data_IF_554252457174
#
_entry.id   IF_554252457174
#
_cell.length_a   1.000
_cell.length_b   1.000
_cell.length_c   1.000
_cell.angle_alpha   90.00
_cell.angle_beta   90.00
_cell.angle_gamma   90.00
#
_symmetry.space_group_name_H-M   'P 1'
#
loop_
_entity.id
_entity.type
_entity.pdbx_description
1 polymer ?
#
# COMPACT_ATOMS: atom_id res chain seq x y z
N UNK A 1 27.94 2.71 -0.34
CA UNK A 1 26.77 3.89 -0.56
C UNK A 1 26.57 3.96 -1.68
N UNK A 2 25.34 3.61 -2.64
CA UNK A 2 24.95 4.12 -3.73
C UNK A 2 24.82 5.72 -3.77
N UNK A 3 25.52 6.40 -5.25
CA UNK A 3 25.21 7.42 -5.50
C UNK A 3 24.68 8.16 -6.73
N UNK A 4 23.26 8.14 -6.89
CA UNK A 4 22.60 8.49 -8.09
C UNK A 4 22.69 10.15 -8.07
N UNK A 5 23.21 10.09 -9.44
CA UNK A 5 23.28 11.30 -10.47
C UNK A 5 22.10 11.81 -10.56
N UNK A 6 21.51 13.21 -10.03
CA UNK A 6 20.06 13.84 -10.23
C UNK A 6 18.86 13.08 -9.03
N UNK A 7 19.47 12.06 -8.43
CA UNK A 7 18.36 11.87 -7.17
C UNK A 7 17.15 12.60 -6.55
N UNK A 8 15.91 12.81 -6.73
CA UNK A 8 15.40 13.53 -6.22
C UNK A 8 15.27 13.64 -4.70
N UNK A 9 14.58 14.43 -4.09
CA UNK A 9 14.85 14.47 -2.65
C UNK A 9 13.33 13.75 -2.06
N UNK A 10 12.47 13.20 -3.30
CA UNK A 10 11.42 11.79 -3.01
C UNK A 10 12.26 10.61 -2.66
N UNK A 11 13.57 10.74 -2.94
CA UNK A 11 14.16 9.01 -2.69
C UNK A 11 14.40 9.00 -1.35
N UNK A 12 14.46 10.08 -0.62
CA UNK A 12 14.64 9.72 1.01
C UNK A 12 13.33 10.10 1.92
N UNK A 13 13.46 8.70 2.69
CA UNK A 13 12.10 8.63 3.37
C UNK A 13 11.51 9.97 4.41
N UNK A 14 10.47 10.30 4.35
CA UNK A 14 9.82 11.06 5.51
C UNK A 14 10.37 10.56 6.67
N UNK A 15 10.48 11.66 7.75
CA UNK A 15 10.79 11.08 9.19
C UNK A 15 8.72 10.51 9.29
N UNK A 16 9.10 9.65 9.69
CA UNK A 16 7.40 8.66 10.22
C UNK A 16 7.29 9.77 11.86
N UNK A 17 6.12 10.53 11.49
CA UNK A 17 5.26 10.52 12.30
C UNK A 17 4.56 10.12 13.02
N UNK A 18 4.55 9.42 14.34
CA UNK A 18 3.13 8.53 14.72
C UNK A 18 2.08 9.38 14.94
N UNK A 19 1.21 8.91 14.34
CA UNK A 19 -0.37 9.10 13.83
C UNK A 19 -0.70 9.39 15.49
N UNK A 20 -1.66 10.20 15.24
CA UNK A 20 -3.19 10.78 16.70
C UNK A 20 -4.07 10.47 16.53
N UNK A 21 -4.71 9.66 16.88
CA UNK A 21 -6.18 9.47 16.84
C UNK A 21 -7.29 10.66 17.11
N UNK A 22 -8.14 11.32 16.42
CA UNK A 22 -9.02 11.93 16.73
C UNK A 22 -9.92 11.71 17.68
N UNK A 23 -9.82 12.13 19.25
CA UNK A 23 -10.23 11.80 20.55
C UNK A 23 -12.19 11.62 20.14
N UNK A 24 -12.52 12.54 19.66
CA UNK A 24 -14.04 12.49 20.15
C UNK A 24 -14.17 13.52 18.30
N UNK A 25 -15.47 12.97 18.09
CA UNK A 25 -16.25 13.20 16.71
C UNK A 25 -16.52 14.91 16.43
N UNK A 26 -16.19 15.91 17.73
CA UNK A 26 -16.52 17.32 17.38
C UNK A 26 -14.96 17.94 17.26
N UNK A 27 -13.55 16.98 17.19
CA UNK A 27 -12.72 17.55 17.02
C UNK A 27 -12.01 17.46 15.31
N UNK A 28 -12.86 16.60 14.95
CA UNK A 28 -12.07 16.54 13.63
C UNK A 28 -11.86 18.08 12.64
N UNK A 29 -10.91 18.51 12.02
CA UNK A 29 -10.35 19.38 11.14
C UNK A 29 -10.56 18.93 10.13
N UNK A 30 -10.21 20.08 8.98
CA UNK A 30 -9.96 20.03 7.51
C UNK A 30 -8.20 19.51 8.10
N UNK A 31 -7.27 19.90 8.39
CA UNK A 31 -6.01 19.89 8.79
C UNK A 31 -5.44 18.28 9.54
N UNK A 32 -6.29 17.74 10.46
CA UNK A 32 -6.83 16.25 10.96
C UNK A 32 -7.20 15.34 9.40
N UNK A 33 -7.59 15.43 9.52
CA UNK A 33 -8.52 14.97 7.76
C UNK A 33 -7.46 14.65 6.92
N UNK A 34 -6.88 16.01 6.41
CA UNK A 34 -5.51 15.88 5.73
C UNK A 34 -4.35 15.20 5.99
N UNK A 35 -3.88 15.29 7.52
CA UNK A 35 -2.92 14.37 7.99
C UNK A 35 -3.38 12.71 7.45
N UNK A 36 -4.51 12.50 7.95
CA UNK A 36 -4.77 10.84 8.31
C UNK A 36 -4.63 10.75 6.47
N UNK A 37 -5.33 11.57 5.53
CA UNK A 37 -5.25 11.23 4.13
C UNK A 37 -3.73 10.93 3.36
N UNK A 38 -2.72 11.49 3.89
CA UNK A 38 -1.69 11.33 3.83
C UNK A 38 -0.90 9.98 4.11
N UNK A 39 -1.23 9.69 5.52
CA UNK A 39 -1.29 8.41 6.47
C UNK A 39 -1.65 7.20 5.40
N UNK A 40 -2.96 6.92 5.23
CA UNK A 40 -3.13 6.17 4.19
C UNK A 40 -2.31 5.73 2.70
N UNK A 41 -2.46 7.00 2.06
CA UNK A 41 -1.17 7.24 0.96
C UNK A 41 0.14 6.74 1.44
N UNK A 42 0.26 7.17 2.28
CA UNK A 42 1.49 6.31 2.72
C UNK A 42 2.20 5.11 3.12
N UNK A 43 0.90 4.46 3.73
CA UNK A 43 0.56 2.84 3.83
C UNK A 43 0.45 2.30 2.85
N UNK A 44 -0.07 2.39 1.82
CA UNK A 44 -0.59 1.91 0.76
C UNK A 44 0.77 1.77 -0.25
N UNK A 45 1.49 3.16 -0.03
CA UNK A 45 2.99 2.93 -1.16
C UNK A 45 3.81 2.17 -0.60
N UNK A 46 4.07 1.98 1.29
CA UNK A 46 4.90 1.09 2.05
C UNK A 46 4.62 -0.21 1.44
N UNK A 47 3.68 -0.97 1.00
CA UNK A 47 3.10 -2.44 0.89
C UNK A 47 3.93 -2.64 -0.74
N UNK A 48 3.51 -1.89 -1.44
CA UNK A 48 3.70 -2.07 -2.44
C UNK A 48 5.20 -2.66 -3.34
N UNK A 49 6.42 -1.83 -2.76
CA UNK A 49 7.57 -2.00 -2.93
C UNK A 49 8.05 -3.44 -2.06
N UNK A 50 7.04 -3.65 -1.30
CA UNK A 50 7.77 -4.65 -0.43
C UNK A 50 7.05 -5.72 -0.75
N UNK A 51 5.86 -5.48 -1.25
CA UNK A 51 5.63 -6.99 -2.08
C UNK A 51 5.71 -7.40 -3.59
N UNK A 52 5.91 -6.29 -4.20
CA UNK A 52 6.69 -5.98 -5.04
C UNK A 52 8.63 -7.03 -5.37
N UNK A 53 8.75 -6.69 -4.25
CA UNK A 53 10.40 -7.19 -3.79
C UNK A 53 9.99 -8.99 -3.90
N UNK A 54 9.38 -9.26 -2.83
CA UNK A 54 9.04 -10.33 -2.86
C UNK A 54 7.76 -11.35 -3.88
N UNK A 55 7.15 -10.58 -4.60
CA UNK A 55 6.60 -11.55 -5.89
C UNK A 55 7.57 -11.27 -7.06
N UNK A 56 9.02 -10.90 -6.97
CA UNK A 56 9.95 -10.72 -8.04
C UNK A 56 11.23 -11.36 -7.79
N UNK A 57 11.04 -12.01 -6.71
CA UNK A 57 11.98 -12.53 -6.09
C UNK A 57 11.26 -14.37 -6.76
N UNK A 58 10.28 -14.75 -6.71
CA UNK A 58 9.96 -16.03 -7.88
C UNK A 58 10.58 -16.56 -8.68
N UNK A 59 10.88 -17.18 -9.22
CA UNK A 59 11.72 -17.96 -10.47
C UNK A 59 10.51 -17.93 -11.35
N UNK A 60 9.60 -18.70 -11.26
CA UNK A 60 8.77 -18.95 -11.95
C UNK A 60 6.94 -18.28 -11.50
N UNK A 61 6.85 -17.07 -12.56
CA UNK A 61 5.56 -16.16 -12.12
C UNK A 61 4.38 -16.87 -12.25
N UNK A 62 4.52 -18.41 -13.04
CA UNK A 62 2.80 -18.89 -13.21
C UNK A 62 2.28 -19.68 -12.31
N UNK A 63 3.15 -19.63 -10.96
CA UNK A 63 3.02 -20.67 -9.75
C UNK A 63 1.97 -20.25 -9.33
N UNK A 64 1.23 -20.80 -8.16
CA UNK A 64 -0.14 -19.86 -7.71
C UNK A 64 0.55 -19.05 -7.10
N UNK A 65 1.54 -18.95 -6.02
CA UNK A 65 1.84 -17.87 -4.80
C UNK A 65 2.60 -16.65 -5.95
N UNK A 66 2.88 -17.55 -7.24
CA UNK A 66 3.15 -15.64 -8.30
C UNK A 66 2.07 -15.12 -8.42
N UNK A 67 1.17 -15.76 -9.06
CA UNK A 67 -0.56 -15.46 -9.12
C UNK A 67 -1.16 -14.50 -8.32
N UNK A 68 -1.34 -14.97 -7.22
CA UNK A 68 -1.75 -14.53 -5.91
C UNK A 68 -1.22 -13.26 -5.74
N UNK A 69 0.41 -13.22 -5.17
CA UNK A 69 0.65 -12.05 -4.72
C UNK A 69 0.85 -10.87 -5.85
N UNK A 70 0.66 -11.07 -6.86
CA UNK A 70 0.28 -10.14 -8.18
C UNK A 70 -0.89 -9.39 -8.07
N UNK A 71 -1.84 -10.35 -7.98
CA UNK A 71 -3.07 -9.98 -7.56
C UNK A 71 -3.12 -8.67 -6.34
N UNK A 72 -2.36 -9.32 -5.30
CA UNK A 72 -2.43 -8.23 -4.41
C UNK A 72 -1.38 -6.73 -4.51
N UNK A 73 -0.74 -7.15 -5.67
CA UNK A 73 0.24 -5.95 -5.17
C UNK A 73 -0.67 -4.91 -6.58
N UNK A 74 -1.63 -5.60 -7.79
CA UNK A 74 -2.11 -4.56 -8.33
C UNK A 74 -3.41 -4.36 -7.34
N UNK A 75 -4.19 -4.80 -6.50
CA UNK A 75 -4.86 -4.14 -5.59
C UNK A 75 -4.17 -3.28 -4.69
N UNK A 76 -3.05 -3.09 -4.00
CA UNK A 76 -2.81 -2.35 -3.45
C UNK A 76 -2.21 -0.97 -4.30
N UNK A 77 -2.01 -1.14 -5.68
CA UNK A 77 -1.86 0.13 -6.45
C UNK A 77 -3.04 0.72 -6.80
N UNK A 78 -4.13 -0.30 -6.54
CA UNK A 78 -5.55 0.32 -6.75
C UNK A 78 -6.21 1.15 -5.49
N UNK A 79 -5.70 1.09 -5.05
CA UNK A 79 -5.67 1.51 -2.86
C UNK A 79 -5.07 2.74 -2.81
N UNK A 80 -3.88 2.53 -3.28
CA UNK A 80 -3.00 3.64 -3.30
C UNK A 80 -3.98 5.08 -4.17
N UNK A 81 -4.64 4.37 -5.12
CA UNK A 81 -5.23 5.09 -6.43
C UNK A 81 -6.26 5.90 -5.66
N UNK A 82 -6.81 4.90 -5.15
CA UNK A 82 -8.32 5.12 -3.90
C UNK A 82 -8.59 6.32 -2.97
N UNK A 83 -7.21 5.48 -2.10
CA UNK A 83 -6.48 6.91 -1.48
C UNK A 83 -5.83 7.99 -1.76
N UNK A 84 -5.53 8.34 -3.05
CA UNK A 84 -5.28 9.69 -3.09
C UNK A 84 -6.28 10.44 -3.80
N UNK A 85 -7.51 10.02 -4.50
CA UNK A 85 -8.84 9.83 -4.82
C UNK A 85 -9.68 10.55 -3.70
N UNK A 86 -9.63 9.73 -2.37
CA UNK A 86 -10.00 10.47 -1.71
C UNK A 86 -9.58 12.16 -1.01
N UNK A 87 -8.29 11.84 -0.85
CA UNK A 87 -6.95 12.79 -0.41
C UNK A 87 -7.80 14.19 -0.98
N UNK A 88 -7.44 14.15 -2.69
CA UNK A 88 -7.63 15.33 -3.56
C UNK A 88 -9.18 15.32 -3.52
N UNK A 89 -10.06 15.03 -3.00
CA UNK A 89 -11.41 15.07 -2.98
C UNK A 89 -11.91 16.52 -1.50
N UNK A 90 -10.68 15.98 -0.88
CA UNK A 90 -10.67 16.73 0.39
C UNK A 90 -9.66 17.92 0.24
N UNK A 91 -8.76 17.97 -0.76
CA UNK A 91 -8.19 19.42 -1.29
C UNK A 91 -6.99 19.04 -0.67
N UNK A 92 -6.85 17.86 0.00
CA UNK A 92 -4.95 17.55 0.52
C UNK A 92 -4.11 17.46 -0.73
N UNK A 93 -3.05 18.11 -0.40
CA UNK A 93 -1.96 18.61 -1.13
C UNK A 93 -0.87 17.35 -0.35
N UNK A 94 -1.33 16.49 -1.63
CA UNK A 94 -0.11 15.11 -1.44
C UNK A 94 1.35 15.22 -2.12
N UNK A 95 1.87 14.49 -1.49
CA UNK A 95 3.37 14.26 -1.49
C UNK A 95 4.10 12.92 -1.42
N UNK A 96 4.37 11.79 -2.49
CA UNK A 96 4.66 10.62 -1.47
C UNK A 96 6.03 10.80 -1.93
N UNK A 97 6.84 10.01 -0.70
CA UNK A 97 8.33 9.82 -1.03
C UNK A 97 8.51 8.20 -1.00
N UNK A 98 9.99 7.87 -0.72
CA UNK A 98 10.29 6.30 -0.88
C UNK A 98 10.21 5.75 0.99
N UNK A 99 9.50 4.96 0.95
CA UNK A 99 9.31 4.02 1.98
C UNK A 99 10.55 3.54 2.91
N UNK A 100 10.70 3.54 3.88
CA UNK A 100 11.68 2.86 4.63
C UNK A 100 11.77 1.61 5.07
N UNK A 101 12.73 0.47 4.63
CA UNK A 101 11.96 -0.90 5.15
C UNK A 101 13.39 -1.33 6.29
N UNK A 102 12.71 -2.17 7.11
CA UNK A 102 13.80 -2.78 7.96
C UNK A 102 13.56 -2.18 9.28
N UNK A 103 12.11 -1.46 9.50
CA UNK A 103 12.36 -0.50 10.56
C UNK A 103 10.70 -0.72 11.03
N UNK A 104 9.80 0.13 11.50
CA UNK A 104 8.64 0.28 11.45
C UNK A 104 7.80 0.66 10.17
N UNK A 105 6.57 -0.11 10.33
CA UNK A 105 5.84 0.23 9.26
C UNK A 105 5.14 1.73 9.29
N UNK A 106 4.49 2.29 8.48
CA UNK A 106 4.42 3.53 8.42
C UNK A 106 3.05 3.79 9.29
N UNK A 107 2.93 4.72 10.11
CA UNK A 107 1.56 4.85 10.94
C UNK A 107 0.49 3.45 11.35
N UNK A 108 1.51 2.42 11.51
CA UNK A 108 0.62 1.42 12.56
C UNK A 108 1.67 0.83 13.55
N UNK A 109 0.78 0.55 14.52
CA UNK A 109 1.72 -0.38 15.72
C UNK A 109 0.71 -0.97 15.96
N UNK A 110 1.38 -2.18 15.49
CA UNK A 110 0.56 -3.90 15.97
C UNK A 110 0.64 -4.08 17.65
N UNK A 111 1.11 -3.73 18.54
CA UNK A 111 1.18 -3.85 20.03
C UNK A 111 0.18 -3.60 20.19
N UNK A 112 -1.06 -2.88 19.97
CA UNK A 112 -1.82 -2.10 20.57
C UNK A 112 -3.05 -3.22 20.37
N UNK A 113 -2.73 -4.23 19.24
CA UNK A 113 -3.84 -5.60 18.88
C UNK A 113 -3.56 -6.52 19.78
N UNK A 114 -5.23 -7.31 20.26
CA UNK A 114 -4.84 -8.43 21.34
C UNK A 114 -5.66 -9.01 20.87
N UNK A 115 -5.11 -10.72 20.55
CA UNK A 115 -3.50 -10.73 20.41
C UNK A 115 -2.73 -10.36 19.44
N UNK A 116 -1.65 -10.04 19.58
CA UNK A 116 -0.57 -8.78 19.00
C UNK A 116 -0.54 -10.03 17.91
N UNK A 117 -0.32 -9.65 16.61
CA UNK A 117 -0.39 -10.41 15.05
C UNK A 117 1.21 -11.04 15.65
N UNK A 118 2.74 -10.30 16.05
CA UNK A 118 3.46 -10.20 15.44
C UNK A 118 3.98 -11.23 16.66
N UNK A 119 3.21 -11.82 17.72
CA UNK A 119 3.31 -13.14 18.29
C UNK A 119 2.96 -14.55 17.91
N UNK A 120 1.66 -14.07 16.85
CA UNK A 120 0.94 -15.01 16.05
C UNK A 120 1.93 -15.58 14.36
N UNK A 121 2.23 -14.72 13.91
CA UNK A 121 3.33 -14.51 12.51
C UNK A 121 4.96 -14.24 12.47
N UNK A 122 5.25 -15.70 13.74
CA UNK A 122 7.08 -15.36 14.14
C UNK A 122 7.52 -16.67 12.93
N UNK A 123 8.80 -16.29 12.57
CA UNK A 123 9.68 -15.02 12.51
C UNK A 123 9.32 -14.38 11.43
N UNK A 124 9.53 -12.59 11.49
CA UNK A 124 9.02 -11.79 10.48
C UNK A 124 9.89 -10.71 10.24
N UNK A 125 10.08 -9.83 9.42
CA UNK A 125 11.25 -8.82 9.11
C UNK A 125 10.05 -7.96 8.14
N UNK A 126 10.31 -6.49 8.58
CA UNK A 126 10.12 -5.69 7.50
C UNK A 126 10.97 -5.14 6.65
N UNK A 127 11.68 -5.65 6.72
CA UNK A 127 13.56 -5.73 5.80
C UNK A 127 12.95 -5.95 3.77
N UNK A 128 12.90 -5.35 3.36
CA UNK A 128 13.05 -5.97 1.76
C UNK A 128 13.60 -7.52 1.83
N UNK A 129 13.37 -8.19 0.95
CA UNK A 129 13.39 -9.69 0.92
C UNK A 129 12.96 -10.69 -0.13
N UNK A 130 13.09 -11.80 -0.10
CA UNK A 130 12.25 -12.59 -1.10
C UNK A 130 11.23 -13.14 -0.28
N UNK A 131 10.32 -14.21 -1.58
CA UNK A 131 9.41 -14.52 -1.14
C UNK A 131 9.31 -15.75 -0.05
N UNK A 132 9.35 -15.38 1.34
CA UNK A 132 10.32 -16.25 2.40
C UNK A 132 8.88 -15.99 3.46
N UNK A 133 8.70 -17.23 4.87
CA UNK A 133 8.64 -16.98 5.71
C UNK A 133 8.57 -15.65 6.22
N UNK A 134 9.77 -15.17 6.54
CA UNK A 134 9.26 -14.19 7.46
C UNK A 134 8.74 -12.93 6.58
N UNK A 135 8.60 -12.72 4.93
CA UNK A 135 8.00 -11.66 4.27
C UNK A 135 6.58 -11.99 4.17
N UNK A 136 6.49 -13.17 3.79
CA UNK A 136 5.06 -13.91 3.99
C UNK A 136 4.17 -13.17 5.77
N UNK A 137 4.84 -13.88 6.74
CA UNK A 137 4.38 -13.30 8.05
C UNK A 137 4.12 -12.02 8.48
N UNK A 138 5.17 -11.04 7.96
CA UNK A 138 5.26 -9.98 7.43
C UNK A 138 3.85 -9.29 6.78
N UNK A 139 3.16 -9.68 5.48
CA UNK A 139 2.25 -9.22 4.72
C UNK A 139 0.96 -9.92 5.63
N UNK A 140 1.08 -10.74 6.65
CA UNK A 140 0.48 -11.13 7.60
C UNK A 140 -0.45 -10.37 8.59
N UNK A 141 0.75 -10.06 8.76
CA UNK A 141 0.41 -9.02 10.00
C UNK A 141 0.31 -7.61 9.47
N UNK A 142 0.58 -7.21 8.26
CA UNK A 142 0.59 -6.24 7.79
C UNK A 142 -1.61 -5.56 7.15
N UNK A 143 -1.55 -7.07 6.95
CA UNK A 143 -3.23 -7.08 6.57
C UNK A 143 -4.27 -7.96 7.68
N UNK A 144 -3.65 -7.63 8.63
CA UNK A 144 -3.98 -8.71 10.44
C UNK A 144 -5.37 -7.99 10.23
N UNK A 145 -6.50 -8.58 10.08
CA UNK A 145 -8.01 -7.88 10.31
C UNK A 145 -8.07 -7.24 11.87
N UNK A 146 -8.83 -6.46 11.96
CA UNK A 146 -9.25 -5.92 13.30
C UNK A 146 -10.24 -6.75 13.76
N UNK A 147 -10.02 -7.50 14.57
CA UNK A 147 -10.90 -8.97 15.16
C UNK A 147 -11.14 -8.26 16.58
N UNK A 148 -11.01 -6.77 16.66
CA UNK A 148 -11.44 -6.25 18.40
C UNK A 148 -12.63 -6.61 18.50
N UNK A 149 -13.01 -7.06 19.84
CA UNK A 149 -14.23 -7.42 20.13
C UNK A 149 -14.09 -5.65 20.64
N UNK A 150 -15.72 -4.85 20.96
CA UNK A 150 -16.10 -3.62 21.61
C UNK A 150 -15.49 -3.23 23.03
N UNK A 151 -14.63 -3.88 23.70
CA UNK A 151 -14.56 -3.78 24.79
C UNK A 151 -12.46 -3.79 24.93
N UNK A 152 -11.76 -3.32 24.22
CA UNK A 152 -10.40 -2.65 24.17
C UNK A 152 -10.56 -1.62 25.09
N UNK A 153 -10.11 -1.67 26.13
CA UNK A 153 -9.96 -0.57 26.91
C UNK A 153 -8.93 0.26 26.89
N UNK A 154 -7.43 0.05 26.23
CA UNK A 154 -6.06 0.80 25.81
C UNK A 154 -6.85 1.72 25.02
N UNK A 155 -7.24 3.31 25.88
CA UNK A 155 -7.11 4.34 25.21
C UNK A 155 -5.55 4.45 24.57
N UNK A 156 -5.37 4.30 23.25
CA UNK A 156 -4.04 4.38 22.10
C UNK A 156 -4.77 5.61 21.42
N UNK A 157 -3.48 6.32 20.91
CA UNK A 157 -3.85 7.05 20.32
C UNK A 157 -3.46 6.92 18.63
N UNK A 158 -3.00 5.68 18.59
CA UNK A 158 -2.54 5.00 17.35
C UNK A 158 -3.25 3.79 16.86
N UNK A 159 -2.94 3.80 15.75
CA UNK A 159 -4.07 2.43 14.97
C UNK A 159 -3.16 1.28 14.84
N UNK A 160 -4.12 -0.10 15.18
CA UNK A 160 -3.39 -1.54 15.49
C UNK A 160 -3.26 -1.77 13.98
N UNK A 161 -4.93 -2.03 13.38
CA UNK A 161 -4.42 -1.99 12.33
C UNK A 161 -5.39 -0.93 10.97
N UNK A 162 -4.94 -1.62 9.15
CA UNK A 162 -5.41 -0.84 8.29
C UNK A 162 -6.53 -0.03 8.37
N UNK A 163 -7.65 -1.23 8.68
CA UNK A 163 -9.04 -0.99 8.83
C UNK A 163 -9.47 0.15 10.02
N UNK A 164 -8.44 -0.11 10.55
CA UNK A 164 -8.42 1.15 12.00
C UNK A 164 -8.64 2.42 11.16
N UNK A 165 -7.76 2.61 10.71
CA UNK A 165 -7.11 3.65 10.09
C UNK A 165 -7.72 4.39 9.30
N UNK A 166 -9.02 3.41 8.40
CA UNK A 166 -9.46 3.82 7.48
C UNK A 166 -10.85 4.00 7.93
N UNK A 167 -11.14 3.44 9.13
CA UNK A 167 -12.18 3.69 10.08
C UNK A 167 -12.53 4.94 10.65
N UNK A 168 -11.42 5.31 11.08
CA UNK A 168 -11.33 6.81 11.45
C UNK A 168 -11.27 7.99 10.50
N UNK A 169 -10.89 7.40 9.24
CA UNK A 169 -10.97 8.23 8.00
C UNK A 169 -12.11 8.16 7.50
N UNK A 170 -13.27 7.37 7.88
CA UNK A 170 -14.52 7.79 6.93
C UNK A 170 -15.55 8.36 8.18
N UNK A 171 -15.01 8.20 9.21
CA UNK A 171 -15.49 9.29 10.80
C UNK A 171 -15.16 10.71 10.14
N UNK A 172 -13.96 10.95 9.93
CA UNK A 172 -13.43 12.49 9.43
C UNK A 172 -14.11 12.82 8.31
N UNK A 173 -14.06 12.12 7.12
CA UNK A 173 -14.79 12.37 5.80
C UNK A 173 -16.52 12.52 6.11
N UNK A 174 -16.71 11.80 6.69
CA UNK A 174 -18.32 12.25 7.59
C UNK A 174 -18.42 13.56 8.06
N UNK A 175 -17.68 13.97 8.73
CA UNK A 175 -17.99 15.21 9.59
C UNK A 175 -17.18 16.36 8.65
N UNK A 176 -16.55 15.88 7.60
CA UNK A 176 -16.22 17.02 7.38
C UNK A 176 -16.51 16.52 5.65
N UNK A 177 -18.15 16.25 5.17
CA UNK A 177 -18.86 16.02 4.58
C UNK A 177 -19.02 17.06 3.20
N UNK A 178 -19.05 18.36 3.91
CA UNK A 178 -19.56 19.33 3.49
C UNK A 178 -18.01 20.14 2.18
N UNK A 179 -16.84 19.66 2.93
CA UNK A 179 -15.63 19.63 2.13
C UNK A 179 -15.07 19.61 0.98
N UNK A 180 -16.41 17.92 0.12
CA UNK A 180 -15.68 16.97 -0.22
C UNK A 180 -15.73 18.11 -1.88
N UNK A 181 -14.92 17.71 -2.78
CA UNK A 181 -15.19 18.97 -4.08
C UNK A 181 -15.20 17.45 -5.25
N UNK A 182 -16.26 17.67 -5.98
CA UNK A 182 -16.60 16.52 -6.66
C UNK A 182 -15.55 16.57 -8.47
N UNK A 183 -14.99 15.61 -8.58
CA UNK A 183 -14.19 15.81 -10.06
C UNK A 183 -12.80 16.69 -9.41
N UNK A 184 -11.98 16.45 -8.52
CA UNK A 184 -11.00 17.15 -8.14
C UNK A 184 -9.73 16.20 -8.01
N UNK A 185 -9.29 16.72 -9.32
CA UNK A 185 -7.99 15.68 -9.85
C UNK A 185 -7.94 14.28 -9.53
N UNK A 186 -9.02 13.38 -9.66
CA UNK A 186 -9.14 11.95 -10.04
C UNK A 186 -8.57 11.37 -11.06
N UNK A 187 -8.25 10.65 -11.15
CA UNK A 187 -7.80 9.18 -11.59
C UNK A 187 -8.13 8.06 -11.78
N UNK A 188 -8.19 7.24 -12.63
CA UNK A 188 -8.96 6.12 -13.00
C UNK A 188 -8.17 5.02 -13.97
N UNK A 189 -7.12 4.84 -13.73
CA UNK A 189 -6.19 3.91 -14.32
C UNK A 189 -6.79 2.35 -14.11
N UNK A 190 -7.42 2.29 -12.96
CA UNK A 190 -8.14 0.25 -12.81
C UNK A 190 -9.47 0.07 -13.37
N UNK A 191 -10.10 1.13 -14.27
CA UNK A 191 -12.04 1.17 -14.17
C UNK A 191 -11.81 -0.40 -15.32
N UNK A 192 -11.06 -0.58 -16.32
CA UNK A 192 -11.46 -1.94 -17.15
C UNK A 192 -11.21 -3.26 -16.00
N UNK A 193 -10.71 -3.04 -14.49
CA UNK A 193 -10.27 -4.44 -14.30
C UNK A 193 -11.57 -4.32 -12.99
N UNK A 194 -12.24 -3.11 -12.67
CA UNK A 194 -13.51 -3.02 -11.99
C UNK A 194 -14.75 -2.37 -12.78
N UNK A 195 -14.91 -3.03 -13.52
CA UNK A 195 -16.19 -1.93 -13.95
C UNK A 195 -17.44 -1.63 -13.28
N UNK A 196 -17.82 -2.70 -12.55
CA UNK A 196 -18.95 -2.51 -11.55
C UNK A 196 -18.69 -1.68 -10.44
N UNK A 197 -17.19 -0.62 -10.08
CA UNK A 197 -17.06 0.03 -8.64
C UNK A 197 -16.91 1.54 -9.61
N UNK A 198 -17.33 2.13 -8.70
CA UNK A 198 -17.09 3.48 -9.10
C UNK A 198 -15.92 4.23 -8.41
N UNK A 199 -14.95 3.98 -9.40
CA UNK A 199 -13.52 4.41 -8.57
C UNK A 199 -13.25 5.83 -8.63
N UNK A 200 -13.95 6.72 -9.10
CA UNK A 200 -13.63 8.34 -8.70
C UNK A 200 -14.69 9.40 -7.89
N UNK A 201 -14.03 10.32 -7.24
CA UNK A 201 -15.46 10.67 -6.60
C UNK A 201 -16.27 12.29 -7.47
N UNK A 202 -16.67 12.33 -8.25
CA UNK A 202 -17.03 13.14 -9.16
C UNK A 202 -18.38 14.12 -8.68
N UNK A 203 -19.14 13.86 -7.70
CA UNK A 203 -20.14 14.91 -6.57
C UNK A 203 -19.58 15.34 -5.40
N UNK A 204 -20.36 16.88 -5.25
CA UNK A 204 -19.00 17.72 -4.40
C UNK A 204 -20.61 17.56 -2.86
N UNK A 205 -19.62 17.68 -2.12
CA UNK A 205 -20.45 17.96 -0.43
C UNK A 205 -20.66 16.61 0.00
N UNK A 206 -22.30 16.91 0.75
CA UNK A 206 -22.64 14.64 0.95
C UNK A 206 -23.33 14.39 0.00
N UNK A 207 -23.42 14.81 -1.41
CA UNK A 207 -23.57 13.76 -2.40
C UNK A 207 -22.63 13.17 -2.65
N UNK A 208 -21.11 13.95 -2.50
CA UNK A 208 -19.72 13.00 -2.85
C UNK A 208 -19.69 11.97 -1.80
N UNK A 209 -20.61 11.83 -0.12
CA UNK A 209 -19.85 10.82 0.60
C UNK A 209 -20.12 9.91 0.18
N UNK A 210 -20.90 8.78 -0.48
CA UNK A 210 -21.27 7.85 -0.60
C UNK A 210 -20.40 6.89 -1.76
N UNK A 211 -19.26 7.76 -2.57
CA UNK A 211 -18.40 7.61 -3.28
C UNK A 211 -16.83 7.53 -2.64
N UNK A 212 -16.82 8.56 -1.89
CA UNK A 212 -15.63 8.28 -0.56
C UNK A 212 -16.14 7.28 -0.36
N UNK A 213 -16.93 6.42 0.48
CA UNK A 213 -17.06 5.60 1.67
C UNK A 213 -16.89 4.15 0.45
N UNK A 214 -17.74 4.37 -0.76
CA UNK A 214 -17.21 3.28 -1.68
C UNK A 214 -15.45 2.67 -1.72
N UNK A 215 -15.24 3.85 -1.79
CA UNK A 215 -13.29 3.87 -1.96
C UNK A 215 -12.97 3.54 -0.70
N UNK A 216 -13.23 3.79 0.36
CA UNK A 216 -12.46 3.10 1.35
C UNK A 216 -13.40 1.45 1.59
N UNK A 217 -14.51 1.44 1.10
CA UNK A 217 -15.12 0.21 1.68
C UNK A 217 -13.96 -0.65 0.61
N UNK A 218 -13.79 -0.27 -0.60
CA UNK A 218 -13.04 -1.33 -1.52
C UNK A 218 -11.51 -1.42 -0.90
N UNK A 219 -11.09 -0.41 -0.30
CA UNK A 219 -9.58 -0.83 0.09
C UNK A 219 -9.93 -1.85 1.58
N UNK A 220 -10.95 -1.75 2.26
CA UNK A 220 -10.88 -1.93 3.45
C UNK A 220 -11.30 -4.03 3.31
N UNK A 221 -12.30 -3.93 2.27
CA UNK A 221 -12.46 -5.06 1.74
C UNK A 221 -12.02 -5.94 1.23
N UNK A 222 -10.96 -5.66 0.39
CA UNK A 222 -9.64 -6.13 -0.36
C UNK A 222 -8.80 -6.49 0.79
N UNK A 223 -8.05 -5.90 1.48
CA UNK A 223 -7.13 -5.77 2.26
C UNK A 223 -7.58 -6.75 3.30
N UNK A 224 -7.62 -6.60 4.63
CA UNK A 224 -8.29 -6.85 5.99
C UNK A 224 -9.01 -7.83 6.01
N UNK A 225 -10.85 -7.02 5.12
CA UNK A 225 -11.82 -7.56 5.60
C UNK A 225 -12.55 -7.45 7.04
N UNK A 226 -13.69 -5.97 7.03
CA UNK A 226 -14.52 -5.96 8.66
C UNK A 226 -14.92 -6.78 9.41
N UNK A 227 -14.44 -7.88 10.22
CA UNK A 227 -15.48 -8.36 10.97
C UNK A 227 -16.40 -9.21 10.40
N UNK A 228 -15.83 -10.21 9.40
CA UNK A 228 -16.92 -11.02 8.76
C UNK A 228 -17.44 -12.17 9.57
N UNK A 229 -19.03 -12.32 9.55
CA UNK A 229 -19.25 -13.25 9.25
C UNK A 229 -19.08 -14.36 8.53
N UNK A 230 -18.99 -13.64 7.08
CA UNK A 230 -19.00 -14.31 5.81
C UNK A 230 -17.58 -13.63 5.00
N UNK A 231 -16.44 -14.40 5.24
CA UNK A 231 -15.06 -14.29 4.44
C UNK A 231 -15.33 -13.84 2.67
N UNK A 232 -16.23 -13.23 2.64
CA UNK A 232 -15.60 -13.08 0.91
C UNK A 232 -15.68 -11.47 0.42
N UNK A 233 -14.81 -10.97 -0.39
CA UNK A 233 -14.50 -9.71 -0.96
C UNK A 233 -16.15 -9.60 -1.83
N UNK A 234 -16.44 -8.25 -1.55
CA UNK A 234 -18.29 -8.20 -2.48
C UNK A 234 -17.75 -8.03 -3.84
N UNK A 235 -19.18 -8.67 -4.68
CA UNK A 235 -18.60 -8.63 -6.05
C UNK A 235 -18.07 -7.18 -6.59
N UNK A 236 -18.35 -6.20 -6.21
CA UNK A 236 -18.22 -5.00 -7.06
C UNK A 236 -17.21 -4.58 -6.58
N UNK A 237 -16.45 -5.32 -5.72
CA UNK A 237 -14.65 -4.84 -5.74
C UNK A 237 -13.90 -5.87 -6.22
N UNK A 238 -15.02 -6.98 -6.68
CA UNK A 238 -13.48 -7.88 -7.28
C UNK A 238 -13.16 -7.78 -8.62
N UNK A 239 -12.37 -8.43 -8.84
CA UNK A 239 -11.31 -7.96 -10.19
C UNK A 239 -11.75 -8.88 -10.79
N UNK A 240 -12.32 -8.44 -12.59
CA UNK A 240 -12.89 -9.22 -13.36
C UNK A 240 -12.17 -10.09 -14.14
N UNK A 241 -10.60 -9.67 -14.00
CA UNK A 241 -9.29 -9.42 -15.16
C UNK A 241 -8.29 -10.48 -14.89
N UNK A 242 -7.71 -10.58 -14.10
CA UNK A 242 -6.43 -11.31 -13.48
C UNK A 242 -6.37 -11.56 -12.26
N UNK A 243 -7.35 -11.83 -11.39
CA UNK A 243 -7.12 -12.20 -10.36
C UNK A 243 -7.63 -13.34 -10.17
N UNK A 244 -6.92 -14.78 -9.42
CA UNK A 244 -7.30 -15.86 -9.89
C UNK A 244 -8.14 -16.49 -8.72
N UNK A 245 -8.22 -15.65 -7.48
CA UNK A 245 -9.07 -16.10 -6.10
C UNK A 245 -9.76 -14.55 -5.88
N UNK A 246 -10.47 -14.02 -6.67
CA UNK A 246 -11.19 -12.66 -6.64
C UNK A 246 -12.05 -12.51 -4.89
N UNK A 247 -12.87 -13.93 -4.61
CA UNK A 247 -13.64 -13.92 -3.60
C UNK A 247 -12.79 -13.40 -2.08
N UNK A 248 -11.30 -13.92 -1.86
CA UNK A 248 -10.49 -13.80 -1.08
C UNK A 248 -9.57 -12.16 -0.36
N UNK A 249 -9.45 -11.76 0.31
CA UNK A 249 -8.81 -10.80 0.93
C UNK A 249 -7.52 -11.30 0.90
N UNK A 250 -6.61 -10.14 1.13
CA UNK A 250 -5.33 -10.10 1.33
C UNK A 250 -4.78 -10.95 1.99
N UNK A 251 -5.45 -10.94 3.31
CA UNK A 251 -4.94 -11.62 4.83
C UNK A 251 -5.35 -12.82 4.21
N UNK A 252 -6.43 -13.23 3.76
CA UNK A 252 -6.72 -14.81 3.19
C UNK A 252 -5.88 -15.51 2.26
N UNK A 253 -5.61 -14.61 1.31
CA UNK A 253 -4.10 -14.89 0.31
C UNK A 253 -3.11 -15.43 1.01
N UNK A 254 -2.77 -14.81 1.70
CA UNK A 254 -1.62 -14.79 2.26
C UNK A 254 -1.21 -16.03 3.23
N UNK A 255 -2.39 -15.94 4.33
CA UNK A 255 -2.50 -17.19 5.33
C UNK A 255 -3.17 -18.38 4.75
N UNK A 256 -3.63 -18.20 3.01
CA UNK A 256 -3.25 -19.46 2.38
C UNK A 256 -1.75 -19.72 2.39
N UNK A 257 -1.32 -18.82 0.99
CA UNK A 257 -0.05 -19.10 0.49
C UNK A 257 0.95 -19.23 2.05
N UNK A 258 1.25 -19.24 3.12
CA UNK A 258 1.67 -19.27 4.51
C UNK A 258 1.54 -20.63 4.87
N UNK A 259 0.72 -21.54 4.21
CA UNK A 259 0.16 -23.37 4.59
C UNK A 259 0.83 -23.90 3.23
N UNK A 260 1.41 -23.28 1.98
CA UNK A 260 1.94 -24.11 1.13
C UNK A 260 3.34 -24.31 0.90
N UNK A 261 3.65 -25.11 0.12
CA UNK A 261 5.30 -25.36 0.23
C UNK A 261 5.42 -23.97 -0.27
N UNK A 262 6.35 -23.79 0.07
CA UNK A 262 7.54 -22.20 -0.56
C UNK A 262 7.41 -22.13 -2.42
N UNK A 263 7.55 -21.49 -3.21
CA UNK A 263 7.69 -21.60 -4.25
C UNK A 263 9.62 -20.99 -4.61
N UNK A 264 10.39 -21.56 -5.73
CA UNK A 264 11.44 -21.48 -5.43
C UNK A 264 12.07 -19.90 -5.64
N UNK A 265 13.14 -19.13 -5.56
CA UNK A 265 13.28 -17.67 -5.50
C UNK A 265 14.62 -17.55 -5.83
N UNK A 266 15.18 -16.56 -6.71
CA UNK A 266 16.40 -16.32 -6.56
C UNK A 266 17.34 -15.78 -5.14
N UNK A 267 18.64 -16.54 -5.72
CA UNK A 267 19.37 -16.41 -4.29
C UNK A 267 20.48 -15.31 -4.51
N UNK A 268 20.41 -14.29 -3.75
CA UNK A 268 21.73 -13.13 -3.11
C UNK A 268 22.92 -13.63 -3.58
N UNK A 269 23.56 -12.79 -4.17
CA UNK A 269 24.87 -13.23 -4.99
C UNK A 269 26.05 -12.46 -4.02
N UNK A 270 27.34 -12.64 -3.66
CA UNK A 270 27.90 -11.48 -3.25
C UNK A 270 28.09 -10.52 -3.97
N UNK A 271 27.86 -9.07 -3.12
CA UNK A 271 27.64 -7.61 -3.14
C UNK A 271 29.30 -7.03 -4.10
N UNK A 272 29.02 -7.08 -5.61
CA UNK A 272 30.20 -6.16 -6.12
C UNK A 272 29.72 -4.78 -6.74
N UNK A 273 30.46 -4.16 -7.68
CA UNK A 273 30.62 -3.18 -8.59
C UNK A 273 29.57 -3.65 -9.95
N UNK A 274 28.87 -4.77 -10.50
CA UNK A 274 27.84 -5.11 -10.96
C UNK A 274 26.69 -4.84 -10.42
N UNK A 275 26.60 -5.66 -9.02
CA UNK A 275 25.62 -5.48 -7.70
C UNK A 275 25.13 -4.14 -7.71
N UNK A 276 26.01 -3.35 -7.53
CA UNK A 276 25.87 -1.92 -7.25
C UNK A 276 25.25 -1.22 -8.52
N UNK A 277 25.65 -1.37 -9.28
CA UNK A 277 25.18 -1.16 -10.73
C UNK A 277 23.95 -1.15 -10.75
N UNK A 278 23.41 -2.28 -11.02
CA UNK A 278 22.08 -2.82 -10.80
C UNK A 278 21.00 -2.36 -10.47
N UNK A 279 21.51 -2.02 -8.57
CA UNK A 279 20.75 -1.04 -7.66
C UNK A 279 20.47 0.21 -8.31
N UNK A 280 21.79 0.75 -8.62
CA UNK A 280 21.79 2.23 -8.97
C UNK A 280 20.51 2.54 -10.42
N UNK A 281 20.54 1.60 -11.61
CA UNK A 281 19.64 1.37 -12.03
C UNK A 281 18.27 1.59 -11.71
N UNK A 282 18.44 0.96 -10.92
CA UNK A 282 16.55 0.26 -10.44
C UNK A 282 15.76 1.39 -9.47
N UNK A 283 17.34 1.82 -8.64
CA UNK A 283 16.78 2.90 -7.64
C UNK A 283 16.39 4.10 -8.86
N UNK A 284 16.81 4.57 -9.67
CA UNK A 284 16.36 5.50 -11.01
C UNK A 284 15.07 5.71 -11.36
N UNK A 285 14.97 3.89 -12.04
CA UNK A 285 13.44 3.70 -12.13
C UNK A 285 12.61 4.04 -11.12
N UNK A 286 12.83 3.97 -9.79
CA UNK A 286 12.34 4.24 -8.48
C UNK A 286 11.83 5.62 -8.25
N UNK A 287 13.10 6.47 -8.74
CA UNK A 287 12.69 8.03 -8.93
C UNK A 287 11.86 8.26 -9.86
N UNK A 288 11.97 7.85 -11.05
CA UNK A 288 11.05 8.27 -11.93
C UNK A 288 9.84 7.85 -11.60
N UNK A 289 9.15 6.57 -11.09
CA UNK A 289 8.23 6.23 -10.22
C UNK A 289 7.73 6.88 -9.12
N UNK A 290 8.39 7.94 -8.55
CA UNK A 290 7.83 8.90 -7.74
C UNK A 290 7.57 9.85 -7.91
N UNK A 291 8.42 10.71 -8.83
CA UNK A 291 8.49 11.94 -9.88
C UNK A 291 6.77 11.84 -10.70
N UNK A 292 6.70 10.95 -11.24
CA UNK A 292 5.52 10.50 -12.06
C UNK A 292 3.91 10.05 -11.22
N UNK A 293 4.05 9.60 -9.95
CA UNK A 293 3.16 9.19 -9.39
C UNK A 293 2.67 10.90 -8.62
N UNK A 294 3.64 11.66 -7.88
CA UNK A 294 3.64 12.68 -7.40
C UNK A 294 2.93 13.76 -9.00
N UNK A 295 3.30 13.74 -9.76
CA UNK A 295 2.89 14.60 -10.87
C UNK A 295 1.09 14.33 -10.72
N UNK A 296 0.94 12.90 -11.17
CA UNK A 296 -0.19 12.38 -11.36
C UNK A 296 -1.03 12.72 -10.38
N UNK A 297 -1.03 12.40 -8.83
CA UNK A 297 -1.85 12.55 -7.82
C UNK A 297 -1.75 14.22 -7.50
N UNK A 298 -1.22 14.76 -8.04
CA UNK A 298 -0.99 16.41 -7.77
C UNK A 298 -2.06 17.39 -8.75
N UNK A 299 -1.77 16.64 -9.77
CA UNK A 299 -2.63 16.96 -10.94
C UNK A 299 -4.00 16.41 -11.69
N UNK A 300 -3.98 15.22 -11.01
CA UNK A 300 -5.16 14.77 -11.97
C UNK A 300 -4.56 14.06 -13.32
N UNK A 301 -4.15 14.23 -13.84
CA UNK A 301 -3.88 13.65 -15.03
C UNK A 301 -2.53 13.19 -15.46
N UNK A 302 -2.45 12.18 -15.94
CA UNK A 302 -1.69 11.11 -16.10
C UNK A 302 -0.45 11.20 -17.28
N UNK A 303 0.41 11.44 -17.01
CA UNK A 303 1.83 11.78 -18.17
C UNK A 303 1.68 10.63 -19.06
N UNK A 304 2.46 10.81 -20.40
CA UNK A 304 1.90 9.71 -21.28
C UNK A 304 3.05 9.11 -21.58
N UNK A 305 4.17 9.10 -20.76
CA UNK A 305 4.70 7.80 -20.06
C UNK A 305 5.10 6.93 -19.05
N UNK A 306 3.86 7.28 -18.77
CA UNK A 306 3.59 6.47 -17.20
C UNK A 306 3.71 5.10 -17.52
N UNK A 307 2.65 4.91 -18.47
CA UNK A 307 3.02 2.65 -18.60
C UNK A 307 4.57 2.43 -18.65
N UNK A 308 5.55 3.32 -19.48
CA UNK A 308 6.73 3.16 -19.40
C UNK A 308 7.43 2.75 -18.62
N UNK A 309 6.76 4.25 -17.65
CA UNK A 309 7.98 4.06 -16.44
C UNK A 309 7.56 2.86 -15.54
N UNK A 310 6.17 3.05 -14.99
CA UNK A 310 5.51 1.43 -14.75
C UNK A 310 6.70 0.27 -15.17
N UNK A 311 6.54 -0.28 -16.09
CA UNK A 311 7.06 -1.39 -16.88
C UNK A 311 8.70 -1.08 -16.43
N UNK A 312 8.89 0.17 -16.53
CA UNK A 312 10.99 -0.33 -15.99
C UNK A 312 11.13 -0.26 -14.74
N UNK A 313 10.43 0.46 -13.82
CA UNK A 313 10.00 -0.03 -12.44
C UNK A 313 10.41 -1.63 -12.21
N UNK A 314 9.15 -2.26 -12.93
CA UNK A 314 8.81 -3.25 -12.30
C UNK A 314 9.36 -4.47 -12.99
N UNK A 315 10.59 -4.21 -14.43
CA UNK A 315 11.61 -4.99 -14.96
C UNK A 315 12.87 -5.06 -14.16
N UNK A 316 13.26 -3.56 -13.59
CA UNK A 316 14.50 -2.91 -12.95
C UNK A 316 14.74 -4.09 -11.41
N UNK A 317 13.40 -4.18 -11.14
CA UNK A 317 13.47 -5.18 -9.71
C UNK A 317 13.51 -6.33 -10.26
N UNK A 318 12.94 -7.10 -11.60
CA UNK A 318 13.11 -8.46 -11.51
C UNK A 318 14.48 -8.64 -12.07
N UNK A 319 15.19 -7.87 -12.48
CA UNK A 319 16.94 -7.93 -13.14
C UNK A 319 17.26 -7.44 -11.88
N UNK A 320 17.18 -7.25 -10.75
CA UNK A 320 17.78 -7.51 -9.14
C UNK A 320 17.88 -8.70 -8.88
N UNK A 321 16.59 -9.18 -8.58
CA UNK A 321 16.90 -10.67 -8.64
C UNK A 321 17.57 -11.44 -9.40
N UNK A 322 17.09 -11.25 -10.63
CA UNK A 322 18.05 -12.52 -11.44
C UNK A 322 19.25 -12.41 -12.07
N UNK A 323 19.89 -11.48 -11.01
CA UNK A 323 21.24 -11.00 -10.64
C UNK A 323 22.14 -11.20 -9.34
N UNK A 324 21.40 -12.04 -8.08
CA UNK A 324 21.46 -11.84 -7.24
C UNK A 324 21.64 -10.69 -6.80
N UNK A 325 20.42 -10.01 -6.82
CA UNK A 325 21.18 -8.65 -5.91
C UNK A 325 19.29 -8.20 -5.46
N UNK A 326 19.52 -8.08 -4.36
CA UNK A 326 18.23 -6.92 -3.57
C UNK A 326 17.73 -6.03 -3.97
N UNK A 327 17.07 -5.78 -4.33
CA UNK A 327 16.81 -4.06 -4.37
C UNK A 327 16.61 -3.24 -3.58
N UNK A 328 16.44 -2.32 -3.93
CA UNK A 328 16.56 -1.26 -3.00
C UNK A 328 15.40 -0.35 -3.11
N UNK A 329 14.87 0.52 -2.22
CA UNK A 329 13.50 1.54 -2.61
C UNK A 329 13.84 3.01 -1.97
N UNK A 330 14.68 3.23 -1.57
CA UNK A 330 15.44 4.42 -0.88
C UNK A 330 16.72 4.72 -0.70
N UNK A 331 16.94 5.83 -0.38
CA UNK A 331 18.60 6.27 -0.53
C UNK A 331 18.78 6.44 1.09
N UNK A 332 20.06 5.82 1.44
CA UNK A 332 20.48 5.76 2.80
C UNK A 332 20.02 7.72 3.37
N UNK A 333 19.82 7.63 4.94
CA UNK A 333 19.57 9.22 4.95
C UNK A 333 20.97 9.71 5.56
N UNK A 334 21.79 8.69 5.48
CA UNK A 334 23.33 9.27 6.25
C UNK A 334 23.87 10.26 5.07
N UNK A 335 23.80 11.18 5.35
CA UNK A 335 24.90 12.21 4.98
C UNK A 335 25.71 12.52 5.36
#
# INVERSE_FOLDING_TARGET
MIKLVNASPLLKAKKLIKPKKVARDDLWTLDALHEHLKWAVDVELYTIPFYMAAMYSIKDQSTEAGRLIKSIVNQEMLHMQSAANIANAYGTELQICAPMYGGEIPHLDFDLDTPNPKDIYYPYSTAIGAFDIQRLNTMCIIEYPDWSAPDSTQVSDEYGSIGELYSAIANGCYHLRECIQGNHKQINHFERFYPDTQLTITESREQGLPQVNNLINLIVDQGEGVAKDAQYVPPEYQNRVDDVQPTWDHYEKFTYMLKQPLPETFAIEPYGERQKKLQEIQLSHFNEFLLIMNETFTTGNTPKDFATVMYKNGAAISACWQNGVLPVFSMSNES
#
